data_IF_528129783856
#
_entry.id   IF_528129783856
#
_cell.length_a   1.000
_cell.length_b   1.000
_cell.length_c   1.000
_cell.angle_alpha   90.00
_cell.angle_beta   90.00
_cell.angle_gamma   90.00
#
_symmetry.space_group_name_H-M   'P 1'
#
loop_
_entity.id
_entity.type
_entity.pdbx_description
1 polymer ?
#
# COMPACT_ATOMS: atom_id res chain seq x y z
N UNK A 1 -6.11 -15.36 -17.78
CA UNK A 1 -5.69 -15.69 -16.31
C UNK A 1 -4.78 -14.82 -15.48
N UNK A 2 -6.10 -14.07 -14.42
CA UNK A 2 -5.35 -13.11 -13.73
C UNK A 2 -4.47 -13.53 -12.61
N UNK A 3 -3.14 -13.71 -12.31
CA UNK A 3 -2.15 -13.86 -11.66
C UNK A 3 -2.77 -13.11 -10.55
N UNK A 4 -3.28 -13.33 -9.40
CA UNK A 4 -3.86 -12.35 -7.89
C UNK A 4 -2.11 -12.10 -7.84
N UNK A 5 -1.91 -10.19 -7.34
CA UNK A 5 -0.37 -10.33 -6.57
C UNK A 5 -0.42 -11.11 -5.03
N UNK A 6 0.25 -11.54 -5.21
CA UNK A 6 1.04 -12.13 -3.77
C UNK A 6 1.38 -10.76 -3.04
N UNK A 7 1.11 -10.76 -1.60
CA UNK A 7 1.54 -9.61 -0.76
C UNK A 7 3.37 -9.69 -0.67
N UNK A 8 4.15 -11.04 -0.99
CA UNK A 8 5.39 -11.63 -0.94
C UNK A 8 6.43 -10.99 -1.71
N UNK A 9 5.42 -10.38 -2.96
CA UNK A 9 6.29 -9.71 -3.87
C UNK A 9 6.38 -8.25 -3.71
N UNK A 10 5.99 -7.68 -2.94
CA UNK A 10 6.12 -6.29 -2.39
C UNK A 10 6.91 -6.07 -1.51
N UNK A 11 7.55 -4.67 -2.58
CA UNK A 11 8.71 -4.55 -2.33
C UNK A 11 8.95 -3.39 -0.97
N UNK A 12 7.71 -2.24 -1.07
CA UNK A 12 7.72 -0.92 -0.23
C UNK A 12 6.44 -0.71 -0.91
N UNK A 13 5.93 -0.07 0.27
CA UNK A 13 4.60 0.64 -0.04
C UNK A 13 4.64 2.70 0.14
N UNK A 14 4.01 2.96 -0.95
CA UNK A 14 3.65 4.16 -0.87
C UNK A 14 2.29 4.71 -0.53
N UNK A 15 2.42 5.57 0.31
CA UNK A 15 1.13 5.97 0.89
C UNK A 15 0.53 7.70 0.79
N UNK A 16 -0.34 8.17 -0.14
CA UNK A 16 -0.38 9.51 -0.61
C UNK A 16 -1.13 10.57 0.42
N UNK A 17 -2.06 9.72 1.55
CA UNK A 17 -2.68 10.43 1.88
C UNK A 17 -3.28 10.33 3.41
N UNK A 18 -3.54 10.76 4.13
CA UNK A 18 -4.11 10.10 5.66
C UNK A 18 -5.25 9.56 5.29
N UNK A 19 -6.28 10.03 4.68
CA UNK A 19 -7.30 8.78 4.44
C UNK A 19 -7.14 7.39 4.12
N UNK A 20 -5.77 6.56 3.58
CA UNK A 20 -5.17 5.68 3.17
C UNK A 20 -4.62 5.48 4.15
N UNK A 21 -4.08 6.15 5.08
CA UNK A 21 -3.78 5.60 6.17
C UNK A 21 -4.70 5.22 7.03
N UNK A 22 -5.75 6.01 7.14
CA UNK A 22 -7.05 5.34 8.16
C UNK A 22 -7.57 4.16 7.76
N UNK A 23 -7.78 3.34 5.90
CA UNK A 23 -8.73 2.36 5.93
C UNK A 23 -7.67 1.50 5.46
N UNK A 24 -6.28 1.85 5.92
CA UNK A 24 -5.29 0.39 6.25
C UNK A 24 -5.94 0.38 7.57
N UNK A 25 -5.73 0.82 8.60
CA UNK A 25 -5.95 0.75 10.01
C UNK A 25 -7.08 0.01 10.39
N UNK A 26 -8.81 0.42 9.27
CA UNK A 26 -9.59 -0.04 9.38
C UNK A 26 -9.10 -1.92 8.60
N UNK A 27 -9.12 -1.71 7.53
CA UNK A 27 -8.64 -2.79 6.84
C UNK A 27 -7.95 -3.96 7.91
N UNK A 28 -7.10 -3.47 8.70
CA UNK A 28 -6.28 -4.11 9.27
C UNK A 28 -6.92 -4.59 11.11
N UNK A 29 -8.09 -3.86 11.19
CA UNK A 29 -8.83 -4.00 12.71
C UNK A 29 -9.94 -5.25 12.49
N UNK A 30 -9.10 -5.98 13.84
CA UNK A 30 -10.02 -7.42 14.24
C UNK A 30 -11.28 -7.54 13.76
N UNK A 31 -12.33 -6.47 13.51
CA UNK A 31 -13.51 -6.48 13.12
C UNK A 31 -13.85 -6.74 12.40
N UNK A 32 -12.98 -6.37 11.20
CA UNK A 32 -13.25 -6.21 10.13
C UNK A 32 -12.90 -7.72 8.95
N UNK A 33 -11.78 -8.51 9.72
CA UNK A 33 -11.68 -9.98 9.48
C UNK A 33 -12.35 -11.29 9.96
N UNK A 34 -13.58 -10.76 11.20
CA UNK A 34 -14.36 -11.55 12.14
C UNK A 34 -15.27 -12.10 10.81
N UNK A 35 -15.24 -13.39 10.38
CA UNK A 35 -16.27 -13.86 9.62
C UNK A 35 -15.69 -15.47 8.35
N UNK A 36 -14.47 -15.89 8.67
CA UNK A 36 -14.32 -16.91 8.02
C UNK A 36 -13.14 -17.50 8.88
N UNK A 37 -13.10 -18.77 9.10
CA UNK A 37 -12.25 -20.07 9.75
C UNK A 37 -11.09 -19.34 8.98
N UNK A 38 -10.35 -18.57 9.62
CA UNK A 38 -8.64 -18.42 9.07
C UNK A 38 -8.37 -16.93 9.15
N UNK A 39 -9.73 -16.04 9.12
CA UNK A 39 -9.19 -14.74 8.88
C UNK A 39 -8.47 -14.19 9.99
N UNK A 40 -8.30 -14.17 11.38
CA UNK A 40 -7.07 -13.99 12.46
C UNK A 40 -6.05 -14.55 12.06
N UNK A 41 -5.38 -15.18 11.16
CA UNK A 41 -4.12 -16.20 10.80
C UNK A 41 -3.73 -15.38 9.84
N UNK A 42 -4.79 -14.89 8.75
CA UNK A 42 -4.59 -14.30 7.39
C UNK A 42 -4.57 -12.84 8.04
N UNK A 43 -5.39 -12.11 9.19
CA UNK A 43 -4.93 -10.68 9.23
C UNK A 43 -3.31 -10.90 10.21
N UNK A 44 -3.10 -11.45 10.63
CA UNK A 44 -1.61 -11.47 11.46
C UNK A 44 -0.38 -11.56 10.24
N UNK A 45 -0.46 -12.84 9.00
CA UNK A 45 0.47 -12.76 7.94
C UNK A 45 0.38 -11.37 7.39
N UNK A 46 -0.82 -10.70 6.96
CA UNK A 46 -1.04 -9.87 6.29
C UNK A 46 -0.35 -8.42 7.11
N UNK A 47 0.11 -8.12 8.53
CA UNK A 47 0.50 -7.26 9.15
C UNK A 47 1.50 -7.51 9.72
N UNK A 48 2.35 -8.75 9.46
CA UNK A 48 3.60 -9.12 9.56
C UNK A 48 4.22 -8.76 8.75
N UNK A 49 4.32 -9.20 7.03
CA UNK A 49 4.15 -8.45 6.39
C UNK A 49 4.47 -7.59 5.96
N UNK A 50 3.64 -6.77 6.19
CA UNK A 50 3.21 -4.99 6.28
C UNK A 50 4.23 -4.69 6.97
N UNK A 51 4.26 -4.95 8.60
CA UNK A 51 5.16 -4.35 9.31
C UNK A 51 6.64 -4.63 8.80
N UNK A 52 6.75 -5.28 8.18
CA UNK A 52 8.20 -5.15 7.45
C UNK A 52 8.82 -4.52 5.92
N UNK A 53 7.57 -3.88 5.52
CA UNK A 53 7.93 -3.22 4.40
C UNK A 53 8.41 -1.90 4.85
N UNK A 54 9.32 -1.16 3.58
CA UNK A 54 9.40 0.50 4.23
C UNK A 54 8.20 1.14 3.27
N UNK A 55 7.96 2.18 3.97
CA UNK A 55 6.68 3.00 4.02
C UNK A 55 7.11 4.47 3.56
N UNK A 56 6.82 4.83 2.22
CA UNK A 56 7.09 6.21 1.74
C UNK A 56 5.80 7.53 1.61
N UNK A 57 5.74 8.29 2.33
CA UNK A 57 4.87 8.57 2.34
C UNK A 57 5.00 9.86 2.08
N UNK A 58 3.68 10.56 1.52
CA UNK A 58 3.28 12.32 1.03
C UNK A 58 4.09 13.16 2.26
N UNK A 59 3.55 12.61 3.23
CA UNK A 59 4.61 13.85 4.28
C UNK A 59 4.05 13.49 5.74
N UNK A 60 4.95 13.84 6.63
CA UNK A 60 4.99 13.68 8.10
C UNK A 60 3.56 13.34 8.39
N UNK A 61 2.68 14.04 8.26
CA UNK A 61 0.98 13.81 8.75
C UNK A 61 0.47 12.82 8.56
N UNK A 62 1.06 11.82 7.13
CA UNK A 62 0.52 10.48 6.54
C UNK A 62 1.55 9.58 6.91
N UNK A 63 3.04 9.78 7.24
CA UNK A 63 3.67 9.07 8.25
C UNK A 63 3.46 9.07 9.48
N UNK A 64 3.23 9.37 10.20
CA UNK A 64 2.64 9.63 12.01
C UNK A 64 1.79 9.12 11.67
N UNK A 65 0.42 9.50 11.03
CA UNK A 65 -0.31 8.49 10.83
C UNK A 65 -0.17 6.81 10.90
N UNK A 66 0.72 6.27 9.67
CA UNK A 66 0.74 4.98 9.18
C UNK A 66 1.70 4.33 10.88
N UNK A 67 2.84 5.33 11.51
CA UNK A 67 2.85 4.64 12.87
C UNK A 67 2.64 4.34 13.67
N UNK A 68 1.03 5.10 13.75
CA UNK A 68 0.32 4.62 14.64
C UNK A 68 -0.83 3.71 14.84
N UNK A 69 -0.58 3.19 13.53
CA UNK A 69 -1.59 2.28 13.27
C UNK A 69 -0.47 0.78 12.76
N UNK A 70 0.54 0.61 12.42
CA UNK A 70 1.68 -0.45 12.28
C UNK A 70 2.64 -0.14 13.25
N UNK A 71 2.64 -1.77 14.17
CA UNK A 71 4.47 -1.81 14.93
C UNK A 71 5.08 -2.11 14.15
N UNK A 72 5.74 -1.26 13.04
CA UNK A 72 6.81 -1.25 11.99
C UNK A 72 8.16 -1.46 12.47
N UNK A 73 8.53 -2.46 12.09
CA UNK A 73 9.96 -2.96 12.31
C UNK A 73 10.68 -2.60 11.11
N UNK A 74 10.60 -2.12 10.13
CA UNK A 74 11.20 -0.63 8.79
C UNK A 74 10.96 0.45 8.65
N UNK A 75 11.68 1.30 8.26
CA UNK A 75 11.38 2.68 8.01
C UNK A 75 10.53 3.19 7.68
N UNK A 76 9.65 4.53 8.38
CA UNK A 76 8.98 4.67 7.45
C UNK A 76 8.99 6.39 7.11
N UNK A 77 9.09 6.41 5.88
CA UNK A 77 9.52 8.06 5.25
C UNK A 77 8.54 9.05 4.55
N UNK A 78 8.78 10.00 5.32
CA UNK A 78 8.01 11.46 4.58
C UNK A 78 8.62 11.70 3.59
N UNK A 79 8.48 11.97 2.54
CA UNK A 79 8.52 12.33 1.41
C UNK A 79 8.45 13.87 1.06
N UNK A 80 9.70 14.69 1.19
CA UNK A 80 10.23 16.24 1.58
C UNK A 80 9.49 16.51 -0.25
N UNK A 81 8.31 17.03 -0.71
CA UNK A 81 7.54 17.16 -1.83
C UNK A 81 8.55 18.85 -1.77
N UNK A 82 9.33 18.88 -3.38
CA UNK A 82 9.15 20.10 -3.62
C UNK A 82 8.33 21.09 -3.66
N UNK A 83 8.70 22.84 -3.16
CA UNK A 83 7.79 23.67 -2.46
C UNK A 83 6.82 23.99 -3.96
N UNK A 84 6.61 23.92 -5.38
CA UNK A 84 6.26 23.83 -6.20
C UNK A 84 5.61 22.67 -6.74
N UNK A 85 5.22 21.95 -6.36
CA UNK A 85 4.59 20.79 -6.55
C UNK A 85 3.05 20.80 -5.18
N UNK A 86 1.76 21.46 -6.07
CA UNK A 86 0.85 21.99 -5.40
C UNK A 86 -0.52 20.71 -5.37
N UNK A 87 -0.12 20.06 -6.30
CA UNK A 87 -1.12 19.15 -6.66
C UNK A 87 -0.77 17.69 -6.68
N UNK A 88 -1.85 16.79 -6.24
CA UNK A 88 -2.10 15.41 -5.80
C UNK A 88 -1.05 14.49 -6.98
N UNK A 89 -1.64 14.55 -7.70
CA UNK A 89 -0.18 13.58 -9.13
C UNK A 89 0.49 13.83 -8.86
N UNK A 90 1.16 15.34 -8.88
CA UNK A 90 2.90 15.15 -8.85
C UNK A 90 3.18 14.79 -7.58
N UNK A 91 2.83 14.86 -6.20
CA UNK A 91 2.71 14.37 -4.92
C UNK A 91 3.18 12.93 -4.67
N UNK A 92 2.16 12.23 -5.56
CA UNK A 92 2.01 10.93 -5.55
C UNK A 92 3.13 10.40 -6.47
N UNK A 93 3.16 10.95 -7.33
CA UNK A 93 4.59 10.47 -8.55
C UNK A 93 5.73 11.00 -7.81
N UNK A 94 6.00 11.49 -6.73
CA UNK A 94 7.30 12.04 -5.71
C UNK A 94 7.50 10.78 -4.86
N UNK A 95 6.18 10.11 -4.60
CA UNK A 95 6.43 9.29 -3.42
C UNK A 95 6.37 7.60 -3.59
N UNK A 96 5.62 7.50 -5.08
CA UNK A 96 6.10 6.13 -5.71
C UNK A 96 7.19 5.78 -6.54
N UNK A 97 8.04 7.31 -6.69
CA UNK A 97 9.18 7.10 -7.33
C UNK A 97 10.07 6.91 -6.37
N UNK A 98 10.09 7.70 -5.00
CA UNK A 98 11.10 6.93 -3.82
C UNK A 98 10.87 5.75 -3.10
N UNK A 99 9.87 5.10 -3.00
CA UNK A 99 9.42 3.85 -3.10
C UNK A 99 9.91 2.44 -3.72
N UNK A 100 9.70 2.94 -5.83
CA UNK A 100 10.63 2.18 -6.55
C UNK A 100 11.72 2.53 -6.50
N UNK A 101 12.32 3.55 -6.15
CA UNK A 101 13.85 3.56 -6.24
C UNK A 101 14.39 2.75 -4.79
N UNK A 102 13.69 2.68 -3.76
CA UNK A 102 14.24 1.96 -2.64
C UNK A 102 14.18 0.32 -2.74
N UNK A 103 13.42 0.09 -3.25
CA UNK A 103 13.64 -1.52 -3.21
C UNK A 103 13.86 -2.49 -4.41
N UNK A 104 14.41 -3.80 -4.37
CA UNK A 104 15.25 -4.62 -4.94
C UNK A 104 13.82 -4.54 -6.23
N UNK A 105 14.75 -4.48 -7.21
CA UNK A 105 14.44 -5.52 -8.78
C UNK A 105 13.32 -6.72 -8.73
N UNK A 106 12.33 -6.17 -9.90
CA UNK A 106 11.21 -7.22 -9.56
C UNK A 106 10.23 -7.77 -8.34
N UNK A 107 10.45 -6.69 -7.62
CA UNK A 107 9.51 -6.37 -6.61
C UNK A 107 8.49 -5.46 -6.75
N UNK A 108 7.24 -5.84 -6.66
CA UNK A 108 5.46 -4.98 -6.81
C UNK A 108 5.67 -3.61 -5.72
N UNK A 109 4.84 -2.24 -6.20
CA UNK A 109 5.43 -1.17 -5.21
C UNK A 109 3.30 -1.67 -4.87
N UNK A 110 3.43 -1.63 -3.71
CA UNK A 110 1.92 -1.41 -2.95
C UNK A 110 1.76 -0.10 -2.85
N UNK A 111 0.68 0.69 -3.80
CA UNK A 111 0.20 2.28 -3.88
C UNK A 111 -0.98 2.50 -3.14
N UNK A 112 -1.46 2.67 -2.10
CA UNK A 112 -2.11 3.42 -1.30
C UNK A 112 -2.51 4.98 -1.25
N UNK A 113 -3.86 4.87 -2.18
CA UNK A 113 -4.18 6.25 -2.26
C UNK A 113 -6.03 6.19 -1.68
N UNK A 114 -6.27 7.45 -1.53
CA UNK A 114 -7.52 7.99 -1.44
C UNK A 114 -8.41 7.55 -2.45
N UNK A 115 -9.76 8.52 -2.73
CA UNK A 115 -10.83 8.02 -3.42
C UNK A 115 -10.42 8.80 -4.82
N UNK A 116 -9.03 8.92 -5.59
CA UNK A 116 -9.05 9.46 -6.60
C UNK A 116 -7.79 8.69 -7.34
N UNK A 117 -8.65 8.09 -8.55
CA UNK A 117 -7.82 7.20 -9.60
C UNK A 117 -6.51 8.13 -9.78
N UNK A 118 -5.29 7.36 -9.58
CA UNK A 118 -4.30 8.05 -10.16
C UNK A 118 -3.13 7.72 -11.44
N UNK A 119 -4.25 7.88 -12.96
CA UNK A 119 -3.44 7.49 -13.99
C UNK A 119 -2.31 8.11 -14.37
N UNK A 120 -1.50 8.88 -13.42
CA UNK A 120 0.01 8.50 -13.69
C UNK A 120 0.65 7.73 -12.97
N UNK A 121 0.40 6.90 -11.97
CA UNK A 121 0.94 6.02 -11.10
C UNK A 121 1.36 4.60 -12.28
N UNK A 122 -0.16 4.16 -13.07
CA UNK A 122 0.30 3.09 -13.61
C UNK A 122 1.41 3.36 -14.97
N UNK A 123 1.39 4.60 -15.23
CA UNK A 123 2.26 4.88 -16.31
C UNK A 123 3.92 4.83 -16.03
N UNK A 124 4.16 5.59 -14.55
CA UNK A 124 5.08 5.45 -13.68
C UNK A 124 5.44 4.24 -13.91
N UNK A 125 4.92 3.20 -13.08
CA UNK A 125 5.17 2.19 -12.53
C UNK A 125 5.64 1.07 -13.82
N UNK A 126 4.71 1.25 -14.82
CA UNK A 126 5.43 0.61 -16.28
C UNK A 126 6.60 1.00 -16.69
N UNK A 127 6.68 2.22 -16.53
CA UNK A 127 7.88 2.67 -17.55
C UNK A 127 9.04 2.21 -16.71
N UNK A 128 9.08 2.03 -15.21
CA UNK A 128 9.79 1.58 -14.75
C UNK A 128 10.04 0.27 -14.18
N UNK A 129 9.74 -0.60 -15.15
CA UNK A 129 9.63 -2.38 -15.30
C UNK A 129 9.50 -2.41 -13.59
N UNK A 130 8.10 -1.82 -13.20
CA UNK A 130 7.94 -2.11 -11.40
C UNK A 130 5.93 -2.68 -11.90
N UNK A 131 6.24 -3.99 -11.31
CA UNK A 131 4.96 -4.59 -11.01
C UNK A 131 3.93 -3.36 -9.80
N UNK A 132 2.53 -3.09 -10.30
CA UNK A 132 2.15 -2.42 -9.06
C UNK A 132 1.22 -3.18 -8.76
N UNK A 133 0.70 -3.27 -7.30
CA UNK A 133 -0.75 -3.37 -6.57
C UNK A 133 -1.29 -2.12 -6.45
N UNK A 134 -2.31 -1.34 -6.67
CA UNK A 134 -2.99 -0.25 -6.77
C UNK A 134 -3.88 -0.55 -5.67
N UNK A 135 -4.58 -0.31 -4.54
CA UNK A 135 -5.53 0.21 -3.75
C UNK A 135 -5.97 1.61 -3.35
N UNK A 136 -7.33 1.71 -4.29
CA UNK A 136 -7.83 2.68 -3.81
C UNK A 136 -8.83 2.81 -2.91
N UNK A 137 -8.45 3.75 -1.61
CA UNK A 137 -9.18 3.51 -0.13
C UNK A 137 -10.46 4.12 -0.69
N UNK A 138 -11.82 4.06 -1.23
CA UNK A 138 -13.06 4.79 -0.95
C UNK A 138 -13.57 4.16 -0.02
N UNK A 139 -14.26 4.57 0.74
CA UNK A 139 -15.12 4.81 2.09
C UNK A 139 -15.90 3.09 2.31
N UNK A 140 -16.34 2.67 0.85
CA UNK A 140 -16.93 1.73 0.69
C UNK A 140 -16.38 0.54 -0.25
N UNK A 141 -14.96 0.38 -0.13
CA UNK A 141 -14.37 -0.67 -0.89
C UNK A 141 -13.10 -1.13 -0.01
N UNK A 142 -13.13 -0.38 1.43
CA UNK A 142 -12.36 -1.22 2.16
C UNK A 142 -12.67 -2.88 2.83
N UNK A 143 -13.89 -2.83 2.30
CA UNK A 143 -14.61 -4.54 3.05
C UNK A 143 -13.96 -5.68 2.12
N UNK A 144 -13.25 -5.51 1.08
CA UNK A 144 -13.50 -6.76 0.04
C UNK A 144 -12.15 -7.15 -0.70
N UNK A 145 -10.51 -6.25 -0.52
CA UNK A 145 -9.79 -6.25 -1.35
C UNK A 145 -8.30 -6.64 -0.89
N UNK A 146 -8.17 -6.99 0.55
CA UNK A 146 -6.73 -7.70 1.27
C UNK A 146 -6.90 -9.27 1.53
N UNK A 147 -6.56 -9.86 0.72
CA UNK A 147 -6.55 -10.96 0.46
C UNK A 147 -5.00 -11.54 0.46
N UNK A 148 -4.54 -12.68 1.32
CA UNK A 148 -3.56 -12.69 1.26
C UNK A 148 -3.30 -14.02 0.10
N UNK A 149 -2.08 -14.00 -1.01
CA UNK A 149 -2.39 -15.20 -2.19
C UNK A 149 -2.67 -16.06 -1.19
N UNK A 150 -3.34 -16.76 -1.24
CA UNK A 150 -3.48 -18.53 -0.72
C UNK A 150 -2.87 -19.70 -2.23
N UNK A 151 -2.28 -20.01 -2.55
CA UNK A 151 -2.22 -20.56 -3.75
C UNK A 151 -3.16 -21.97 -3.42
N UNK A 152 -4.25 -21.99 -4.09
CA UNK A 152 -5.55 -22.96 -3.85
C UNK A 152 -6.11 -22.35 -5.59
N UNK A 153 -6.04 -23.46 -6.39
CA UNK A 153 -6.88 -23.86 -7.53
C UNK A 153 -8.10 -23.74 -6.73
N UNK A 154 -9.10 -23.70 -7.85
CA UNK A 154 -10.15 -24.59 -8.64
C UNK A 154 -10.74 -23.79 -9.86
N UNK A 155 -10.65 -24.88 -10.57
CA UNK A 155 -11.80 -24.85 -12.05
C UNK A 155 -12.29 -23.11 -12.84
#
# INVERSE_FOLDING_TARGET
KEEKPCLDMVGAVAVTSRQASRALAEALHPSHMKGEEGGERQREEVVQILTSLPFYCSGESTAAAIRSVLPLSNSVHAVVRPAHASDEQTTATFVAEAAIESMPRAKALLFLSGSSRLDIIPKLCSSRNCPLIEVSMCEVTVRSRLEVGNTGQVA
#
